data_IF_499904238502
#
_entry.id   IF_499904238502
#
_cell.length_a   1.000
_cell.length_b   1.000
_cell.length_c   1.000
_cell.angle_alpha   90.00
_cell.angle_beta   90.00
_cell.angle_gamma   90.00
#
_symmetry.space_group_name_H-M   'P 1'
#
loop_
_entity.id
_entity.type
_entity.pdbx_description
1 polymer ?
#
# COMPACT_ATOMS: atom_id res chain seq x y z
N UNK A 1 -7.72 -5.52 -35.32
CA UNK A 1 -6.24 -4.93 -35.38
C UNK A 1 -6.49 -3.50 -35.73
N UNK A 2 -7.20 -2.58 -35.19
CA UNK A 2 -7.39 -0.79 -35.47
C UNK A 2 -5.78 -0.48 -36.30
N UNK A 3 -6.20 0.35 -36.93
CA UNK A 3 -4.91 1.18 -37.60
C UNK A 3 -3.71 1.50 -36.88
N UNK A 4 -4.43 2.17 -35.59
CA UNK A 4 -3.23 2.57 -34.33
C UNK A 4 -2.66 1.13 -33.96
N UNK A 5 -3.16 0.25 -33.69
CA UNK A 5 -2.70 -0.70 -32.97
C UNK A 5 -1.61 -1.47 -34.10
N UNK A 6 -1.67 -1.16 -35.18
CA UNK A 6 -0.67 -1.35 -36.04
C UNK A 6 0.34 -0.62 -36.47
N UNK A 7 -0.01 0.67 -36.52
CA UNK A 7 1.58 1.72 -36.30
C UNK A 7 2.02 1.63 -35.00
N UNK A 8 1.66 1.45 -33.86
CA UNK A 8 1.97 1.58 -32.71
C UNK A 8 3.28 -0.09 -32.29
N UNK A 9 2.80 -0.78 -33.41
CA UNK A 9 3.36 -2.16 -32.89
C UNK A 9 2.93 -2.82 -31.22
N UNK A 10 1.08 -2.51 -31.00
CA UNK A 10 0.90 -2.43 -29.76
C UNK A 10 -0.22 -3.42 -30.01
N UNK A 11 -0.76 -4.05 -28.71
CA UNK A 11 -2.33 -5.03 -28.84
C UNK A 11 -3.07 -3.96 -28.97
N UNK A 12 -3.90 -4.32 -29.09
CA UNK A 12 -5.57 -3.05 -29.31
C UNK A 12 -6.34 -2.75 -27.58
N UNK A 13 -5.73 -3.88 -27.07
CA UNK A 13 -5.71 -3.73 -25.51
C UNK A 13 -4.83 -2.30 -25.09
N UNK A 14 -3.84 -2.67 -25.75
CA UNK A 14 -2.75 -1.42 -25.08
C UNK A 14 -3.04 -0.30 -25.52
N UNK A 15 -3.71 0.00 -26.64
CA UNK A 15 -4.21 1.18 -26.83
C UNK A 15 -4.77 1.50 -26.22
N UNK A 16 -5.91 0.84 -25.89
CA UNK A 16 -7.47 1.29 -25.33
C UNK A 16 -7.14 1.46 -23.39
N UNK A 17 -6.20 0.98 -23.03
CA UNK A 17 -5.62 1.72 -22.11
C UNK A 17 -4.82 2.58 -21.77
N UNK A 18 -4.20 2.67 -23.18
CA UNK A 18 -3.21 4.42 -23.01
C UNK A 18 -4.37 5.68 -22.96
N UNK A 19 -5.50 5.55 -23.82
CA UNK A 19 -6.27 5.93 -24.36
C UNK A 19 -7.65 6.66 -23.21
N UNK A 20 -7.58 5.28 -22.40
CA UNK A 20 -8.74 5.58 -20.97
C UNK A 20 -7.83 6.36 -20.11
N UNK A 21 -5.86 6.05 -19.76
CA UNK A 21 -5.30 6.31 -19.40
C UNK A 21 -5.62 8.50 -19.35
N UNK A 22 -5.17 8.83 -20.67
CA UNK A 22 -5.26 9.69 -20.79
C UNK A 22 -6.55 10.66 -20.61
N UNK A 23 -7.49 9.69 -20.84
CA UNK A 23 -9.14 10.39 -20.81
C UNK A 23 -9.14 10.81 -19.39
N UNK A 24 -8.71 9.79 -18.46
CA UNK A 24 -8.89 9.80 -17.08
C UNK A 24 -8.47 10.33 -15.76
N UNK A 25 -6.78 10.42 -16.76
CA UNK A 25 -6.06 11.14 -15.73
C UNK A 25 -4.69 12.29 -16.26
N UNK A 26 -5.04 11.97 -18.09
CA UNK A 26 -4.20 13.05 -18.55
C UNK A 26 -2.75 12.36 -18.97
N UNK A 27 -2.13 11.43 -18.69
CA UNK A 27 -1.20 10.68 -18.78
C UNK A 27 -1.69 9.67 -19.56
N UNK A 28 -0.51 9.10 -20.64
CA UNK A 28 -0.76 7.77 -20.93
C UNK A 28 -0.32 6.78 -20.06
N UNK A 29 0.11 7.15 -19.17
CA UNK A 29 0.88 6.11 -18.00
C UNK A 29 -0.61 5.98 -17.12
N UNK A 30 -0.59 4.62 -16.68
CA UNK A 30 -0.93 4.82 -15.27
C UNK A 30 -1.19 5.36 -14.60
N UNK A 31 -1.93 5.74 -12.95
CA UNK A 31 -1.39 6.29 -11.91
C UNK A 31 -0.34 5.09 -11.22
N UNK A 32 0.30 5.47 -10.17
CA UNK A 32 1.14 4.31 -9.64
C UNK A 32 -0.11 4.14 -7.94
N UNK A 33 -0.40 2.93 -8.69
CA UNK A 33 -1.88 2.79 -7.90
C UNK A 33 -1.15 1.50 -7.01
N UNK A 34 -0.67 1.48 -5.45
CA UNK A 34 -0.17 0.62 -4.81
C UNK A 34 -1.12 -0.60 -4.99
N UNK A 35 -0.17 -1.28 -5.81
CA UNK A 35 -0.61 -2.67 -5.68
C UNK A 35 -0.98 -3.53 -4.72
N UNK A 36 -2.50 -4.00 -4.10
CA UNK A 36 -2.39 -3.96 -2.32
C UNK A 36 -3.42 -3.95 -1.66
N UNK A 37 -3.86 -4.42 -0.68
CA UNK A 37 -4.61 -4.04 0.76
C UNK A 37 -3.58 -2.35 0.97
N UNK A 38 -4.13 -1.45 1.16
CA UNK A 38 -3.41 -0.19 1.44
C UNK A 38 -2.84 -0.60 2.95
N UNK A 39 -1.95 -0.61 3.99
CA UNK A 39 -1.24 -1.09 4.83
C UNK A 39 -2.34 -0.72 6.76
N UNK A 40 -2.74 -1.71 6.79
CA UNK A 40 -4.00 -1.39 7.59
C UNK A 40 -2.95 -0.81 9.33
N UNK A 41 -2.09 -0.49 9.15
CA UNK A 41 -0.88 0.14 9.83
C UNK A 41 -0.55 1.83 9.39
N UNK A 42 -0.61 2.37 9.72
CA UNK A 42 -0.34 3.57 8.55
C UNK A 42 1.42 3.74 9.26
N UNK A 43 2.04 4.46 8.49
CA UNK A 43 3.55 4.60 8.55
C UNK A 43 4.03 5.56 10.29
N UNK A 44 3.10 6.45 9.91
CA UNK A 44 3.51 7.57 11.66
C UNK A 44 3.07 6.03 12.83
N UNK A 45 2.08 5.23 12.62
CA UNK A 45 2.32 4.36 13.85
C UNK A 45 3.02 3.21 14.05
N UNK A 46 3.78 2.99 12.95
CA UNK A 46 5.47 2.29 12.69
C UNK A 46 6.07 2.93 13.47
N UNK A 47 6.62 4.77 12.88
CA UNK A 47 7.34 5.03 13.34
C UNK A 47 7.17 5.03 15.23
N UNK A 48 6.27 5.75 15.90
CA UNK A 48 6.02 5.79 16.87
C UNK A 48 5.90 4.12 17.69
N UNK A 49 5.82 2.86 17.08
CA UNK A 49 6.25 1.84 17.90
C UNK A 49 7.29 1.84 17.60
N UNK A 50 7.81 2.01 16.89
CA UNK A 50 9.17 1.65 16.58
C UNK A 50 9.80 2.75 17.64
N UNK A 51 9.65 3.58 17.81
CA UNK A 51 10.10 4.54 19.09
C UNK A 51 9.71 4.17 20.85
N UNK A 52 8.51 3.58 20.95
CA UNK A 52 8.03 2.82 22.12
C UNK A 52 8.94 1.52 22.32
N UNK A 53 9.28 0.98 21.51
CA UNK A 53 10.00 -0.63 21.36
C UNK A 53 11.61 -0.59 21.67
N UNK A 54 12.18 0.70 21.49
CA UNK A 54 13.65 1.45 21.56
C UNK A 54 14.20 1.48 23.08
N UNK A 55 12.33 1.99 23.95
CA UNK A 55 12.39 2.38 24.77
C UNK A 55 12.14 0.76 25.85
N UNK A 56 11.61 0.13 25.09
CA UNK A 56 10.62 -0.97 26.04
C UNK A 56 10.77 -2.20 25.42
N UNK A 57 12.07 -2.63 24.52
CA UNK A 57 12.50 -4.15 23.57
C UNK A 57 11.55 -5.49 24.09
N UNK A 58 11.42 -5.95 23.47
CA UNK A 58 10.59 -7.36 23.60
C UNK A 58 9.08 -7.42 23.82
N UNK A 59 8.26 -6.27 24.32
CA UNK A 59 7.14 -6.22 23.80
C UNK A 59 6.09 -7.37 22.82
N UNK A 60 5.37 -7.97 23.59
CA UNK A 60 4.24 -9.05 22.70
C UNK A 60 3.46 -8.38 21.71
N UNK A 61 2.95 -8.97 20.83
CA UNK A 61 2.45 -8.39 20.05
C UNK A 61 0.75 -8.33 20.30
N UNK A 62 0.21 -8.74 21.56
CA UNK A 62 -0.80 -7.96 21.88
C UNK A 62 -0.58 -7.01 22.07
N UNK A 63 0.77 -5.90 23.37
CA UNK A 63 0.69 -5.34 23.65
C UNK A 63 1.45 -3.86 22.85
N UNK A 64 1.78 -4.36 21.85
CA UNK A 64 1.65 -3.64 20.44
C UNK A 64 0.94 -3.25 19.66
N UNK A 65 -0.16 -3.94 19.51
CA UNK A 65 -1.72 -3.64 19.28
C UNK A 65 -2.19 -2.96 20.39
N UNK A 66 -2.39 -3.29 21.78
CA UNK A 66 -2.83 -2.18 22.75
C UNK A 66 -2.17 -0.68 22.40
N UNK A 67 -0.73 -0.96 22.46
CA UNK A 67 0.08 0.67 22.54
C UNK A 67 -0.51 1.20 21.35
N UNK A 68 -0.73 0.65 20.07
CA UNK A 68 -1.39 1.10 18.80
C UNK A 68 -2.71 1.81 18.69
N UNK A 69 -3.41 0.83 19.36
CA UNK A 69 -4.67 1.08 19.84
C UNK A 69 -5.28 2.27 20.56
N UNK A 70 -4.56 2.72 21.61
CA UNK A 70 -4.61 3.18 22.64
C UNK A 70 -4.12 4.87 22.44
N UNK A 71 -3.15 5.09 21.65
CA UNK A 71 -2.10 6.01 20.84
C UNK A 71 -2.35 6.46 19.56
N UNK A 72 -3.44 5.92 18.81
CA UNK A 72 -4.05 6.43 17.27
C UNK A 72 -5.77 6.06 17.36
N UNK A 73 -5.96 5.40 18.20
CA UNK A 73 -7.21 5.66 18.55
C UNK A 73 -8.12 4.33 17.57
N UNK A 74 -7.72 3.17 17.16
CA UNK A 74 -7.70 2.47 16.25
C UNK A 74 -8.00 1.09 16.32
N UNK A 75 -9.16 0.54 16.63
CA UNK A 75 -9.44 -0.86 16.63
C UNK A 75 -8.25 -1.63 15.59
N UNK A 76 -7.14 -1.91 16.00
CA UNK A 76 -6.36 -2.98 15.26
C UNK A 76 -7.12 -4.74 15.65
N UNK A 77 -7.77 -5.22 14.16
CA UNK A 77 -8.27 -6.29 14.66
C UNK A 77 -6.61 -7.24 14.83
N UNK A 78 -5.98 -8.21 15.54
CA UNK A 78 -5.05 -8.86 15.72
C UNK A 78 -4.10 -9.34 14.14
N UNK A 79 -5.20 -9.65 13.05
CA UNK A 79 -4.55 -10.39 12.14
C UNK A 79 -4.12 -9.23 11.23
N UNK A 80 -4.12 -7.79 11.48
CA UNK A 80 -3.25 -7.06 11.07
C UNK A 80 -2.17 -6.76 11.51
N UNK A 81 -1.25 -7.29 12.28
CA UNK A 81 -0.05 -7.03 12.91
C UNK A 81 0.92 -7.74 12.34
N UNK A 82 0.75 -9.08 11.85
CA UNK A 82 1.72 -10.12 11.53
C UNK A 82 2.31 -10.27 10.15
N UNK A 83 1.56 -9.32 9.14
CA UNK A 83 2.50 -9.19 8.11
C UNK A 83 3.59 -7.51 8.11
N UNK A 84 3.26 -6.61 8.93
CA UNK A 84 3.90 -5.62 9.24
C UNK A 84 5.46 -5.98 9.61
N UNK A 85 6.09 -7.09 10.51
CA UNK A 85 6.90 -7.17 10.82
C UNK A 85 7.75 -8.23 9.89
N UNK A 86 6.95 -8.46 8.76
CA UNK A 86 7.78 -9.49 7.64
C UNK A 86 8.13 -8.99 6.68
N UNK A 87 8.50 -7.50 6.26
CA UNK A 87 9.48 -6.91 5.32
C UNK A 87 10.61 -6.31 5.34
N UNK A 88 11.40 -7.25 6.71
CA UNK A 88 12.60 -6.54 7.12
C UNK A 88 13.71 -7.59 6.47
N UNK A 89 13.44 -7.62 5.31
CA UNK A 89 14.84 -8.57 5.05
C UNK A 89 15.85 -8.15 3.28
#
# INVERSE_FOLDING_TARGET
MSQMGKVAKRSERSVNNIRKNMRLFGDAWSPLVPVGRQPSIAPVMLDALYDYLVEKPGLYIEEMAIFLCVEFNMLLSLPSIKPAFSQSD
#
